data_IF_096762646096
#
_entry.id   IF_096762646096
#
_cell.length_a   1.000
_cell.length_b   1.000
_cell.length_c   1.000
_cell.angle_alpha   90.00
_cell.angle_beta   90.00
_cell.angle_gamma   90.00
#
_symmetry.space_group_name_H-M   'P 1'
#
loop_
_entity.id
_entity.type
_entity.pdbx_description
1 polymer ?
#
# COMPACT_ATOMS: atom_id res chain seq x y z
N UNK A 1 2.37 -0.59 -2.02
CA UNK A 1 2.46 0.77 -2.19
C UNK A 1 1.73 1.23 -3.06
N UNK A 2 0.34 2.01 -3.71
CA UNK A 2 -0.29 2.27 -4.30
C UNK A 2 -0.35 3.35 -4.72
N UNK A 3 -0.81 3.98 -5.76
CA UNK A 3 -1.33 5.55 -6.00
C UNK A 3 -2.84 5.37 -6.12
N UNK A 4 -3.32 6.66 -6.56
CA UNK A 4 -5.05 6.07 -6.89
C UNK A 4 -5.33 6.22 -8.13
N UNK A 5 -4.09 6.32 -9.31
CA UNK A 5 -4.41 5.88 -10.56
C UNK A 5 -4.24 4.27 -10.39
N UNK A 6 -3.63 4.03 -9.65
CA UNK A 6 -3.64 1.84 -9.61
C UNK A 6 -2.66 1.92 -9.98
N UNK A 7 -1.32 2.89 -9.98
CA UNK A 7 0.01 2.46 -9.92
C UNK A 7 0.69 1.57 -8.88
N UNK A 8 1.29 1.20 -8.96
CA UNK A 8 2.01 0.69 -7.67
C UNK A 8 3.62 0.92 -7.74
N UNK A 9 3.75 2.53 -6.71
CA UNK A 9 4.90 2.87 -6.53
C UNK A 9 5.91 2.30 -5.65
N UNK A 10 5.76 1.08 -5.34
CA UNK A 10 7.13 0.73 -4.55
C UNK A 10 6.63 -0.94 -3.72
N UNK A 11 7.02 -1.92 -4.40
CA UNK A 11 6.71 -3.11 -3.75
C UNK A 11 7.99 -4.35 -3.12
N UNK A 12 7.76 -5.01 -2.65
CA UNK A 12 8.46 -5.72 -2.53
C UNK A 12 8.27 -7.31 -2.47
N UNK A 13 8.74 -8.05 -3.06
CA UNK A 13 8.48 -9.67 -3.68
C UNK A 13 9.75 -10.81 -2.67
N UNK A 14 8.62 -11.18 -1.70
CA UNK A 14 9.15 -12.84 -1.14
C UNK A 14 9.55 -12.26 0.60
N UNK A 15 9.18 -12.94 1.06
CA UNK A 15 10.20 -12.81 2.25
C UNK A 15 9.96 -13.95 3.06
N UNK A 16 11.25 -14.12 3.77
CA UNK A 16 11.28 -15.37 4.24
C UNK A 16 10.63 -15.90 5.57
N UNK A 17 10.02 -16.51 5.23
CA UNK A 17 8.87 -17.42 6.38
C UNK A 17 7.72 -16.33 6.15
N UNK A 18 6.73 -16.52 7.56
CA UNK A 18 5.66 -15.67 8.13
C UNK A 18 5.47 -14.43 8.80
N UNK A 19 6.39 -13.55 7.91
CA UNK A 19 6.64 -12.38 8.38
C UNK A 19 5.24 -11.35 8.34
N UNK A 20 5.35 -10.32 9.12
CA UNK A 20 4.05 -9.58 9.05
C UNK A 20 4.49 -8.19 8.62
N UNK A 21 3.42 -7.58 7.65
CA UNK A 21 3.82 -6.32 6.60
C UNK A 21 4.09 -5.18 8.02
N UNK A 22 3.88 -5.02 8.80
CA UNK A 22 4.86 -3.92 10.03
C UNK A 22 5.76 -4.40 9.51
N UNK A 23 6.08 -5.33 10.00
CA UNK A 23 7.27 -5.70 10.82
C UNK A 23 8.70 -5.65 8.88
N UNK A 24 7.68 -5.99 7.62
CA UNK A 24 8.35 -5.60 6.69
C UNK A 24 8.66 -4.08 6.13
N UNK A 25 7.26 -3.90 6.41
CA UNK A 25 7.60 -2.12 6.60
C UNK A 25 8.68 -1.33 7.33
N UNK A 26 8.86 -1.88 8.84
CA UNK A 26 9.61 -1.16 9.62
C UNK A 26 11.47 -1.13 9.44
N UNK A 27 11.24 -2.69 8.63
CA UNK A 27 12.87 -3.06 7.87
C UNK A 27 12.84 -2.65 6.28
N UNK A 28 11.81 -2.03 5.82
CA UNK A 28 12.19 -1.58 4.45
C UNK A 28 12.79 -0.01 4.22
N UNK A 29 13.85 -0.34 2.98
CA UNK A 29 14.45 1.15 2.27
C UNK A 29 13.69 2.24 2.25
N UNK A 30 12.21 1.74 1.86
CA UNK A 30 11.34 2.84 1.77
C UNK A 30 11.03 3.70 2.91
N UNK A 31 10.87 2.55 4.43
CA UNK A 31 10.34 3.84 5.39
C UNK A 31 11.86 4.63 5.43
N UNK A 32 12.89 4.20 5.44
CA UNK A 32 14.03 4.96 5.71
C UNK A 32 13.96 6.30 4.75
N UNK A 33 13.84 6.38 3.61
CA UNK A 33 13.70 7.34 2.87
C UNK A 33 12.53 8.40 2.95
N UNK A 34 11.67 7.59 3.86
CA UNK A 34 10.35 8.77 3.79
C UNK A 34 10.64 9.27 5.45
N UNK A 35 11.50 8.87 6.32
CA UNK A 35 11.51 9.40 7.57
C UNK A 35 12.83 10.32 6.95
N UNK A 36 13.84 10.34 5.83
CA UNK A 36 14.69 11.16 5.84
C UNK A 36 14.35 12.20 5.00
N UNK A 37 12.90 12.66 4.81
CA UNK A 37 13.06 13.47 3.57
C UNK A 37 13.52 12.67 1.92
N UNK A 38 13.82 12.29 2.15
CA UNK A 38 14.73 11.60 0.59
C UNK A 38 14.28 10.89 -0.45
N UNK A 39 12.79 10.63 -0.11
CA UNK A 39 11.84 9.98 -1.04
C UNK A 39 11.74 11.27 -2.02
N UNK A 40 12.22 11.23 -3.57
CA UNK A 40 11.61 12.00 -4.25
C UNK A 40 10.14 12.05 -4.47
N UNK A 41 8.95 11.63 -4.41
CA UNK A 41 7.68 11.05 -4.19
C UNK A 41 7.30 11.84 -2.98
N UNK A 42 7.71 12.65 -2.20
CA UNK A 42 7.19 13.04 -0.87
C UNK A 42 5.75 12.91 -1.18
N UNK A 43 4.60 12.74 -0.16
CA UNK A 43 3.60 13.18 0.02
C UNK A 43 3.22 14.89 0.04
N UNK A 44 3.13 15.09 -1.43
CA UNK A 44 3.03 16.85 -1.35
C UNK A 44 2.09 17.31 -0.22
N UNK A 45 1.90 18.36 0.33
CA UNK A 45 0.59 18.66 1.26
C UNK A 45 -0.25 18.94 0.19
N UNK A 46 -1.35 18.32 0.27
CA UNK A 46 -2.83 18.69 -0.87
C UNK A 46 -3.66 19.74 0.10
N UNK A 47 -3.98 20.15 -0.75
CA UNK A 47 -5.15 21.56 -0.62
C UNK A 47 -6.38 21.17 -0.54
N UNK A 48 -6.84 21.01 0.50
CA UNK A 48 -8.61 21.02 0.65
C UNK A 48 -9.21 21.89 0.08
N UNK A 49 -10.53 21.78 0.31
CA UNK A 49 -11.88 22.69 0.05
C UNK A 49 -11.12 23.99 1.32
N UNK A 50 -11.54 25.33 0.71
CA UNK A 50 -11.25 26.16 2.18
C UNK A 50 -10.02 26.80 1.60
N UNK A 51 -9.10 26.28 0.93
CA UNK A 51 -7.38 26.21 1.25
C UNK A 51 -6.71 26.03 2.56
N UNK A 52 -7.55 24.63 3.36
CA UNK A 52 -6.98 24.12 4.15
C UNK A 52 -5.15 23.28 3.43
N UNK A 53 -4.68 23.06 3.61
CA UNK A 53 -3.32 22.55 3.55
C UNK A 53 -3.63 20.92 4.64
N UNK A 54 -3.54 19.74 4.16
CA UNK A 54 -3.03 18.78 4.64
C UNK A 54 -2.15 18.23 4.55
N UNK A 55 -1.42 17.19 4.75
CA UNK A 55 -0.08 16.49 4.90
C UNK A 55 -0.57 15.71 3.98
N UNK A 56 -0.12 14.94 3.09
CA UNK A 56 -0.40 14.04 2.20
C UNK A 56 0.27 12.41 3.11
N UNK A 57 -0.41 11.65 3.04
CA UNK A 57 -0.44 10.45 4.18
C UNK A 57 -0.53 8.89 3.05
N UNK A 58 0.67 8.13 3.54
CA UNK A 58 -0.06 6.61 3.13
C UNK A 58 -1.14 6.24 4.03
N UNK A 59 -1.79 5.62 3.55
CA UNK A 59 -3.24 4.68 4.06
C UNK A 59 -2.59 3.33 4.43
N UNK A 60 -2.57 2.58 5.83
CA UNK A 60 -2.36 1.80 5.90
C UNK A 60 -3.01 1.00 7.16
N UNK A 61 -2.92 -0.69 7.46
CA UNK A 61 -3.59 -1.52 8.16
C UNK A 61 -3.49 -0.85 9.47
N UNK A 62 -4.50 -1.43 10.76
CA UNK A 62 -4.32 -1.87 11.76
C UNK A 62 -2.74 -1.86 12.44
N UNK A 63 -2.21 -2.77 11.75
CA UNK A 63 -0.80 -3.38 12.13
C UNK A 63 0.48 -2.41 12.02
N UNK A 64 0.08 -1.70 11.38
CA UNK A 64 1.45 -0.60 11.28
C UNK A 64 1.17 0.42 12.52
N UNK A 65 2.46 1.38 12.51
CA UNK A 65 2.72 2.48 13.46
C UNK A 65 1.52 3.54 12.90
N UNK A 66 1.62 4.67 13.60
CA UNK A 66 0.48 6.05 13.14
C UNK A 66 2.19 6.91 12.76
N UNK A 67 2.37 7.52 11.67
CA UNK A 67 3.34 8.30 12.22
C UNK A 67 2.91 9.65 11.19
N UNK A 68 3.82 10.58 10.95
CA UNK A 68 3.59 11.61 10.11
C UNK A 68 3.34 11.25 8.37
N UNK A 69 3.86 10.21 8.02
CA UNK A 69 3.49 9.82 7.07
C UNK A 69 2.51 8.97 6.35
N UNK A 70 2.24 7.87 7.73
CA UNK A 70 1.49 6.81 7.36
C UNK A 70 0.07 7.06 8.44
N UNK A 71 -0.94 6.92 8.09
CA UNK A 71 -2.11 6.72 8.63
C UNK A 71 -3.37 5.44 8.43
N UNK A 72 -3.45 5.70 9.87
CA UNK A 72 -4.30 4.10 10.11
C UNK A 72 -6.06 4.37 10.71
N UNK A 73 -6.38 2.94 10.73
CA UNK A 73 -7.53 3.40 11.40
C UNK A 73 -8.00 3.23 12.61
N UNK A 74 -9.11 4.14 12.83
CA UNK A 74 -9.18 3.78 14.48
C UNK A 74 -9.11 2.54 15.32
N UNK A 75 -8.85 2.19 16.66
CA UNK A 75 -9.32 1.31 17.19
C UNK A 75 -10.81 0.17 17.20
N UNK A 76 -11.27 -1.00 17.09
CA UNK A 76 -12.44 -0.93 17.27
C UNK A 76 -13.18 -0.84 19.00
N UNK A 77 -12.86 -0.70 19.74
CA UNK A 77 -13.46 -0.33 20.73
C UNK A 77 -13.40 1.17 21.33
N UNK A 78 -14.41 2.08 21.35
CA UNK A 78 -15.54 3.12 22.19
C UNK A 78 -15.09 4.13 21.23
N UNK A 79 -15.27 3.93 19.74
CA UNK A 79 -15.11 4.76 18.49
C UNK A 79 -16.26 5.74 18.60
N UNK A 80 -16.57 6.70 18.24
CA UNK A 80 -17.46 8.15 17.98
C UNK A 80 -17.86 7.78 16.45
N UNK A 81 -19.18 8.75 16.18
CA UNK A 81 -19.78 8.54 14.93
C UNK A 81 -18.73 8.87 13.54
N UNK A 82 -17.61 9.33 14.02
CA UNK A 82 -16.74 10.73 13.16
C UNK A 82 -15.67 9.46 12.77
N UNK A 83 -15.09 9.14 14.14
CA UNK A 83 -14.15 8.03 13.93
C UNK A 83 -14.26 6.96 12.87
N UNK A 84 -15.98 6.25 13.16
CA UNK A 84 -16.33 5.17 12.07
C UNK A 84 -16.55 5.71 10.79
N UNK A 85 -16.80 6.92 10.31
CA UNK A 85 -16.90 7.58 8.87
C UNK A 85 -15.46 8.10 8.13
N UNK A 86 -14.41 8.27 9.44
CA UNK A 86 -12.93 8.07 8.75
C UNK A 86 -12.19 6.56 8.79
N UNK A 87 -12.09 5.80 9.86
CA UNK A 87 -12.47 4.14 9.53
C UNK A 87 -12.97 3.82 7.81
N UNK A 88 -14.66 4.19 7.81
CA UNK A 88 -14.68 3.70 6.52
C UNK A 88 -13.99 4.49 5.48
N UNK A 89 -13.71 5.34 5.27
CA UNK A 89 -13.11 6.19 4.39
C UNK A 89 -11.91 5.64 3.97
N UNK A 90 -10.95 5.37 5.20
CA UNK A 90 -9.70 4.52 4.95
C UNK A 90 -9.88 2.97 4.16
N UNK A 91 -10.87 2.35 5.16
CA UNK A 91 -11.07 1.15 4.10
C UNK A 91 -11.18 1.15 3.08
N UNK A 92 -12.09 2.16 2.53
CA UNK A 92 -12.58 2.37 1.42
C UNK A 92 -11.35 3.08 0.11
N UNK A 93 -10.29 3.73 0.57
CA UNK A 93 -9.10 4.17 0.34
C UNK A 93 -8.18 2.75 -0.11
N UNK A 94 -8.41 2.48 0.99
CA UNK A 94 -7.47 0.23 0.93
C UNK A 94 -7.58 -0.43 -0.49
N UNK A 95 -9.24 -0.17 -0.24
CA UNK A 95 -9.56 -0.82 -1.71
C UNK A 95 -8.86 -1.11 -2.93
N UNK A 96 -8.35 0.21 -3.43
CA UNK A 96 -7.49 0.98 -4.00
C UNK A 96 -5.90 -0.24 -4.71
N UNK A 97 -5.77 -0.80 -3.45
CA UNK A 97 -4.19 -1.90 -3.70
C UNK A 97 -4.66 -3.02 -3.56
N UNK A 98 -6.56 -3.77 -3.32
CA UNK A 98 -6.64 -4.63 -3.82
C UNK A 98 -7.43 -4.44 -4.60
N UNK A 99 -7.97 -3.79 -5.86
CA UNK A 99 -8.38 -3.78 -6.50
C UNK A 99 -7.10 -3.64 -7.88
N UNK A 100 -5.91 -2.91 -7.36
CA UNK A 100 -4.58 -2.82 -8.25
C UNK A 100 -4.08 -4.19 -8.73
N UNK A 101 -3.88 -5.10 -7.33
CA UNK A 101 -3.69 -6.56 -7.63
C UNK A 101 -4.95 -7.18 -8.23
N UNK A 102 -6.39 -6.96 -8.48
CA UNK A 102 -7.56 -7.25 -9.16
C UNK A 102 -7.02 -7.03 -10.91
N UNK A 103 -6.75 -6.28 -11.00
CA UNK A 103 -6.85 -5.65 -12.61
C UNK A 103 -5.73 -6.33 -13.57
N UNK A 104 -4.45 -6.93 -13.18
CA UNK A 104 -3.43 -8.19 -13.70
C UNK A 104 -3.96 -9.29 -13.27
N UNK A 105 -5.19 -9.91 -12.08
CA UNK A 105 -5.38 -10.96 -12.60
C UNK A 105 -6.62 -11.33 -13.01
N UNK A 106 -7.14 -10.51 -14.01
CA UNK A 106 -7.69 -11.03 -14.78
C UNK A 106 -7.44 -11.22 -16.94
N UNK A 107 -6.16 -10.16 -17.07
CA UNK A 107 -5.77 -10.25 -18.29
C UNK A 107 -4.55 -11.53 -18.32
N UNK A 108 -4.39 -11.73 -17.00
CA UNK A 108 -2.98 -12.61 -17.00
C UNK A 108 -3.20 -13.85 -16.34
N UNK A 109 -3.93 -13.90 -15.48
CA UNK A 109 -4.65 -15.06 -15.13
C UNK A 109 -3.66 -15.79 -13.71
N UNK A 110 -2.44 -14.65 -13.40
CA UNK A 110 -1.40 -15.28 -12.43
C UNK A 110 -2.03 -14.99 -11.01
N UNK A 111 -2.81 -14.41 -10.71
CA UNK A 111 -2.87 -14.14 -9.30
C UNK A 111 -4.63 -14.82 -8.90
N UNK A 112 -4.78 -15.39 -9.90
CA UNK A 112 -6.22 -16.24 -10.08
C UNK A 112 -6.53 -17.44 -8.96
N UNK A 113 -5.27 -18.18 -9.10
CA UNK A 113 -4.76 -19.55 -8.57
C UNK A 113 -3.41 -19.11 -7.58
N UNK A 114 -3.21 -20.21 -6.63
CA UNK A 114 -1.91 -20.07 -5.63
C UNK A 114 -0.86 -21.12 -6.97
N UNK A 115 0.29 -20.04 -7.02
CA UNK A 115 1.33 -20.55 -8.03
C UNK A 115 1.96 -21.60 -7.28
N UNK A 116 1.50 -22.32 -8.13
CA UNK A 116 2.14 -24.00 -7.94
C UNK A 116 3.67 -24.08 -8.58
N UNK A 117 5.24 -23.47 -8.10
CA UNK A 117 6.21 -23.14 -8.55
C UNK A 117 7.10 -22.87 -7.40
N UNK A 118 8.27 -22.68 -7.68
CA UNK A 118 9.05 -23.25 -6.40
C UNK A 118 9.32 -21.36 -5.73
N UNK A 119 9.89 -20.83 -5.14
CA UNK A 119 9.47 -19.33 -4.57
C UNK A 119 10.76 -18.55 -5.25
N UNK A 120 11.74 -19.31 -5.22
CA UNK A 120 12.62 -18.71 -5.03
C UNK A 120 13.20 -17.43 -6.28
N UNK A 121 13.03 -18.13 -7.39
CA UNK A 121 13.08 -17.00 -8.35
C UNK A 121 11.45 -16.59 -9.55
N UNK A 122 10.89 -17.97 -10.00
CA UNK A 122 10.11 -17.67 -11.28
C UNK A 122 9.16 -16.99 -10.72
N UNK A 123 8.22 -17.70 -9.40
CA UNK A 123 7.23 -16.49 -9.24
C UNK A 123 7.41 -14.98 -8.92
N UNK A 124 8.86 -14.52 -8.69
CA UNK A 124 9.30 -12.99 -8.15
C UNK A 124 8.90 -12.46 -9.76
N UNK A 125 10.09 -13.42 -10.59
CA UNK A 125 9.93 -12.50 -11.98
C UNK A 125 8.28 -12.55 -12.15
N UNK A 126 7.89 -13.18 -11.86
CA UNK A 126 6.38 -13.23 -12.85
C UNK A 126 5.59 -12.10 -12.15
N UNK A 127 5.79 -11.54 -10.66
CA UNK A 127 5.17 -10.78 -10.10
C UNK A 127 5.69 -9.77 -10.53
N UNK A 128 6.59 -9.28 -10.32
CA UNK A 128 7.78 -8.27 -10.88
C UNK A 128 6.90 -7.88 -12.58
N UNK A 129 7.15 -8.66 -13.37
CA UNK A 129 6.51 -8.34 -14.43
C UNK A 129 5.14 -7.80 -14.73
N UNK A 130 4.37 -8.47 -14.03
CA UNK A 130 3.05 -8.05 -13.81
C UNK A 130 2.75 -6.88 -13.75
N UNK A 131 3.40 -6.54 -12.59
CA UNK A 131 3.29 -5.28 -11.85
C UNK A 131 4.27 -4.38 -12.82
N UNK A 132 4.69 -3.84 -13.64
CA UNK A 132 5.80 -3.50 -14.67
C UNK A 132 4.90 -3.10 -15.63
N UNK A 133 4.09 -4.14 -15.94
CA UNK A 133 3.37 -4.20 -17.73
C UNK A 133 2.13 -3.55 -17.14
N UNK A 134 1.62 -3.55 -15.82
CA UNK A 134 0.40 -2.83 -15.50
C UNK A 134 1.01 -1.12 -15.38
N UNK A 135 1.94 -0.96 -14.90
CA UNK A 135 2.22 0.55 -14.61
C UNK A 135 2.03 1.15 -16.27
N UNK A 136 2.91 -0.04 -16.70
CA UNK A 136 3.42 0.56 -17.98
C UNK A 136 2.08 1.09 -19.67
N UNK A 137 0.90 -0.20 -19.51
CA UNK A 137 -0.24 0.06 -19.83
C UNK A 137 -1.19 0.96 -19.72
#
# INVERSE_FOLDING_TARGET
MVDSNYKFLNFKVGCEGRVGDATIWNNSPLKQLMETGQLRTQPRQATLDRNVEVPSVVVCDSAFALSQFLMKPYPDRHITREQRVFKYCISRARRKVDNAFGIPASPFGVYQTAMKMSLQQKAKVIVLATLALHNFL
#
